data_IF_753898166551
#
_entry.id   IF_753898166551
#
_cell.length_a   1.000
_cell.length_b   1.000
_cell.length_c   1.000
_cell.angle_alpha   90.00
_cell.angle_beta   90.00
_cell.angle_gamma   90.00
#
_symmetry.space_group_name_H-M   'P 1'
#
loop_
_entity.id
_entity.type
_entity.pdbx_description
1 polymer ?
#
# COMPACT_ATOMS: atom_id res chain seq x y z
N UNK A 1 46.28 -30.63 25.36
CA UNK A 1 45.17 -31.41 25.32
C UNK A 1 44.19 -31.30 24.24
N UNK A 2 43.81 -32.62 23.60
CA UNK A 2 43.11 -32.61 22.07
C UNK A 2 41.94 -31.62 22.14
N UNK A 3 41.31 -31.47 23.96
CA UNK A 3 40.00 -30.65 23.58
C UNK A 3 40.18 -29.19 23.91
N UNK A 4 41.73 -28.21 24.40
CA UNK A 4 41.53 -26.96 23.77
C UNK A 4 41.96 -26.96 22.78
N UNK A 5 42.59 -27.78 21.67
CA UNK A 5 42.72 -27.24 20.37
C UNK A 5 41.19 -27.26 19.29
N UNK A 6 40.44 -27.95 20.13
CA UNK A 6 38.64 -27.88 19.31
C UNK A 6 38.35 -26.89 19.75
N UNK A 7 38.22 -26.33 20.64
CA UNK A 7 37.30 -25.05 21.75
C UNK A 7 38.17 -23.83 20.95
N UNK A 8 39.48 -23.43 20.54
CA UNK A 8 40.30 -22.89 20.07
C UNK A 8 39.62 -22.92 18.20
N UNK A 9 39.69 -23.76 18.02
CA UNK A 9 39.60 -23.59 15.98
C UNK A 9 37.83 -23.60 15.97
N UNK A 10 37.05 -23.62 17.23
CA UNK A 10 35.25 -23.12 16.85
C UNK A 10 35.11 -22.16 17.45
N UNK A 11 36.31 -21.36 18.78
CA UNK A 11 36.24 -19.48 18.75
C UNK A 11 36.48 -19.09 17.69
N UNK A 12 37.73 -19.64 16.70
CA UNK A 12 38.30 -19.39 15.26
C UNK A 12 37.36 -18.72 14.61
N UNK A 13 36.16 -20.09 14.52
CA UNK A 13 35.55 -19.79 13.23
C UNK A 13 34.15 -18.97 13.12
N UNK A 14 33.99 -19.20 14.90
CA UNK A 14 33.07 -18.58 15.26
C UNK A 14 33.21 -16.93 15.30
N UNK A 15 34.82 -16.64 15.41
CA UNK A 15 35.06 -15.20 15.06
C UNK A 15 35.35 -14.77 13.49
N UNK A 16 36.01 -15.62 12.71
CA UNK A 16 35.73 -15.45 11.51
C UNK A 16 34.29 -15.62 11.07
N UNK A 17 33.34 -16.11 11.36
CA UNK A 17 31.79 -15.98 11.26
C UNK A 17 31.08 -14.56 11.00
N UNK A 18 31.65 -14.30 12.50
CA UNK A 18 31.27 -12.99 13.31
C UNK A 18 32.01 -11.57 12.41
N UNK A 19 32.72 -11.64 11.89
CA UNK A 19 33.76 -10.76 11.10
C UNK A 19 32.55 -10.21 10.35
N UNK A 20 31.55 -9.82 11.04
CA UNK A 20 30.90 -9.01 10.20
C UNK A 20 31.82 -7.24 9.81
N UNK A 21 32.17 -7.32 8.45
CA UNK A 21 32.50 -6.58 8.12
C UNK A 21 32.33 -5.27 8.79
N UNK A 22 33.50 -4.35 9.36
CA UNK A 22 32.75 -3.51 10.45
C UNK A 22 32.19 -2.36 9.01
N UNK A 23 31.27 -2.07 8.61
CA UNK A 23 30.93 -0.99 7.48
C UNK A 23 31.18 0.21 8.03
N UNK A 24 32.12 1.26 7.84
CA UNK A 24 32.15 1.94 8.28
C UNK A 24 30.60 3.35 8.45
N UNK A 25 30.77 3.53 9.47
CA UNK A 25 29.01 4.23 9.60
C UNK A 25 28.79 5.58 9.00
N UNK A 26 29.82 6.07 7.99
CA UNK A 26 29.54 7.24 7.34
C UNK A 26 29.08 6.48 6.34
N UNK A 27 29.50 5.26 5.83
CA UNK A 27 29.35 4.50 4.23
C UNK A 27 27.56 4.16 4.48
N UNK A 28 27.06 3.51 5.87
CA UNK A 28 25.96 3.63 6.11
C UNK A 28 24.65 4.81 6.21
N UNK A 29 25.42 5.58 6.58
CA UNK A 29 24.84 6.78 7.03
C UNK A 29 24.45 7.76 5.39
N UNK A 30 25.55 7.40 4.46
CA UNK A 30 25.32 7.71 3.07
C UNK A 30 24.34 6.96 2.60
N UNK A 31 24.48 5.98 2.40
CA UNK A 31 23.78 4.33 1.58
C UNK A 31 21.93 5.25 2.35
N UNK A 32 21.75 5.29 3.79
CA UNK A 32 20.75 5.56 4.18
C UNK A 32 19.88 7.41 3.55
N UNK A 33 20.68 8.26 3.40
CA UNK A 33 20.69 9.07 2.95
C UNK A 33 20.08 9.56 1.63
N UNK A 34 20.99 8.53 0.63
CA UNK A 34 20.64 8.45 -0.86
C UNK A 34 19.73 7.68 -1.02
N UNK A 35 19.24 6.68 -0.28
CA UNK A 35 17.96 5.81 -0.44
C UNK A 35 16.31 6.84 0.34
N UNK A 36 16.70 7.45 0.98
CA UNK A 36 15.89 8.11 1.87
C UNK A 36 15.12 9.30 0.77
N UNK A 37 16.12 10.34 0.26
CA UNK A 37 15.91 11.58 -0.55
C UNK A 37 14.63 10.83 -1.24
N UNK A 38 14.78 10.12 -2.56
CA UNK A 38 14.24 9.62 -3.21
C UNK A 38 12.23 9.25 -2.85
N UNK A 39 12.79 8.41 -1.96
CA UNK A 39 11.53 8.25 -1.11
C UNK A 39 10.94 9.18 -0.39
N UNK A 40 11.44 10.48 0.01
CA UNK A 40 10.93 11.13 0.70
C UNK A 40 10.68 11.80 -0.29
N UNK A 41 11.29 12.67 -1.22
CA UNK A 41 10.62 12.76 -2.61
C UNK A 41 9.34 12.68 -3.22
N UNK A 42 9.16 11.41 -3.29
CA UNK A 42 8.02 10.71 -3.82
C UNK A 42 6.65 10.85 -2.94
N UNK A 43 7.09 10.63 -1.40
CA UNK A 43 5.46 10.51 -0.48
C UNK A 43 5.53 11.96 -0.62
N UNK A 44 6.36 12.79 -0.32
CA UNK A 44 6.22 14.48 -0.50
C UNK A 44 5.54 14.49 -1.92
N UNK A 45 5.60 14.60 -3.21
CA UNK A 45 4.66 14.48 -4.31
C UNK A 45 3.09 13.57 -4.25
N UNK A 46 3.18 12.59 -3.38
CA UNK A 46 1.77 12.10 -3.42
C UNK A 46 0.89 13.19 -2.28
N UNK A 47 1.86 13.53 -1.03
CA UNK A 47 0.89 14.74 -0.35
C UNK A 47 0.68 16.02 -0.53
N UNK A 48 1.27 16.61 -1.78
CA UNK A 48 1.29 17.41 -2.83
C UNK A 48 -0.02 17.22 -3.55
N UNK A 49 -0.50 16.35 -4.23
CA UNK A 49 -1.46 16.12 -5.12
C UNK A 49 -2.49 15.87 -3.89
N UNK A 50 -2.71 15.24 -2.50
CA UNK A 50 -3.78 15.89 -2.12
C UNK A 50 -3.87 17.33 -1.62
N UNK A 51 -3.12 18.05 -1.68
CA UNK A 51 -3.27 19.43 -1.62
C UNK A 51 -3.66 19.99 -2.83
N UNK A 52 -3.08 19.76 -3.51
CA UNK A 52 -3.67 20.25 -5.22
C UNK A 52 -5.04 19.55 -5.30
N UNK A 53 -5.57 18.60 -5.01
CA UNK A 53 -7.10 18.26 -4.79
C UNK A 53 -7.87 18.80 -4.27
N UNK A 54 -7.30 19.33 -2.90
CA UNK A 54 -8.33 20.04 -1.83
C UNK A 54 -8.52 21.26 -2.48
N UNK A 55 -7.38 22.46 -3.18
CA UNK A 55 -7.81 23.29 -3.22
C UNK A 55 -8.49 23.28 -4.85
N UNK A 56 -8.24 22.06 -5.61
CA UNK A 56 -9.13 22.50 -7.05
C UNK A 56 -10.89 22.04 -6.28
N UNK A 57 -10.93 21.19 -5.10
CA UNK A 57 -12.54 20.49 -5.17
C UNK A 57 -12.93 22.05 -4.21
N UNK A 58 -12.35 22.57 -3.59
CA UNK A 58 -12.91 23.60 -2.88
C UNK A 58 -12.93 24.84 -3.60
N UNK A 59 -11.88 25.46 -4.67
CA UNK A 59 -12.59 25.97 -5.61
C UNK A 59 -13.45 25.78 -6.50
N UNK A 60 -13.86 24.77 -6.95
CA UNK A 60 -15.01 24.29 -7.92
C UNK A 60 -16.19 24.43 -7.02
N UNK A 61 -16.46 23.76 -6.18
CA UNK A 61 -17.41 24.06 -5.30
C UNK A 61 -17.86 25.96 -5.12
N UNK A 62 -17.17 26.28 -4.73
CA UNK A 62 -16.85 27.75 -4.75
C UNK A 62 -17.53 28.24 -6.08
N UNK A 63 -16.86 28.10 -6.95
CA UNK A 63 -17.47 28.49 -8.59
C UNK A 63 -18.82 28.06 -9.00
N UNK A 64 -19.51 26.93 -8.12
CA UNK A 64 -20.79 25.75 -8.00
C UNK A 64 -21.72 26.97 -7.89
N UNK A 65 -21.28 27.97 -7.06
CA UNK A 65 -22.24 28.55 -6.20
C UNK A 65 -22.09 28.38 -4.31
N UNK A 66 -21.55 27.50 -4.38
CA UNK A 66 -21.59 26.76 -2.76
C UNK A 66 -20.62 28.00 -2.04
N UNK A 67 -21.68 28.26 -0.95
CA UNK A 67 -20.51 29.19 0.21
C UNK A 67 -19.19 28.60 0.62
N UNK A 68 -18.07 29.36 0.79
CA UNK A 68 -17.17 28.56 1.57
C UNK A 68 -17.06 27.89 2.66
N UNK A 69 -18.26 27.84 3.66
CA UNK A 69 -18.54 27.03 5.23
C UNK A 69 -19.20 25.71 4.35
N UNK A 70 -19.85 25.93 3.44
CA UNK A 70 -20.71 24.78 2.56
C UNK A 70 -19.44 23.66 1.92
N UNK A 71 -18.87 24.35 0.76
CA UNK A 71 -17.80 23.70 0.50
C UNK A 71 -16.59 22.83 1.46
N UNK A 72 -16.04 23.57 2.44
CA UNK A 72 -15.20 23.03 3.39
C UNK A 72 -15.81 22.11 4.38
N UNK A 73 -17.58 21.97 4.17
CA UNK A 73 -17.92 20.95 5.18
C UNK A 73 -18.12 19.56 4.02
N UNK A 74 -18.11 20.32 2.58
CA UNK A 74 -18.40 18.59 1.43
C UNK A 74 -17.24 18.23 1.51
N UNK A 75 -15.98 18.75 1.60
CA UNK A 75 -14.82 18.78 1.19
C UNK A 75 -14.43 17.50 2.17
N UNK A 76 -15.10 18.05 3.96
CA UNK A 76 -14.77 17.52 4.85
C UNK A 76 -15.44 15.49 4.73
N UNK A 77 -16.93 15.94 4.71
CA UNK A 77 -17.57 14.56 3.95
C UNK A 77 -16.72 13.24 3.48
N UNK A 78 -16.03 13.94 2.07
CA UNK A 78 -15.08 13.57 1.11
C UNK A 78 -13.88 13.38 1.77
N UNK A 79 -13.70 13.71 2.57
CA UNK A 79 -11.79 13.02 3.34
C UNK A 79 -12.60 11.83 4.86
N UNK A 80 -13.73 11.64 5.31
CA UNK A 80 -14.22 10.70 5.93
C UNK A 80 -14.64 9.53 5.32
N UNK A 81 -14.87 9.71 4.13
CA UNK A 81 -15.39 8.58 3.32
C UNK A 81 -13.92 8.28 2.60
N UNK A 82 -13.13 9.29 2.26
CA UNK A 82 -11.64 8.69 1.61
C UNK A 82 -10.90 7.45 3.03
N UNK A 83 -11.83 7.90 4.30
CA UNK A 83 -10.63 7.44 5.56
C UNK A 83 -11.39 6.16 5.59
N UNK A 84 -12.48 5.73 5.34
CA UNK A 84 -13.38 4.65 5.83
C UNK A 84 -13.07 3.56 4.16
N UNK A 85 -13.26 4.16 3.34
CA UNK A 85 -12.55 3.10 2.17
C UNK A 85 -11.43 2.68 1.94
N UNK A 86 -10.25 3.52 2.85
CA UNK A 86 -8.60 3.00 3.14
C UNK A 86 -8.79 1.80 4.15
N UNK A 87 -9.67 1.41 4.67
CA UNK A 87 -9.97 0.44 5.67
C UNK A 87 -9.79 -0.98 5.25
N UNK A 88 -10.74 -1.25 4.37
CA UNK A 88 -10.44 -2.36 3.27
C UNK A 88 -9.38 -2.83 2.53
N UNK A 89 -9.19 -0.96 2.04
CA UNK A 89 -8.35 -1.41 0.80
C UNK A 89 -6.98 -1.69 1.92
N UNK A 90 -6.69 -1.45 2.88
CA UNK A 90 -5.21 -1.45 3.06
C UNK A 90 -5.26 -3.16 3.02
N UNK A 91 -6.26 -3.90 3.76
CA UNK A 91 -6.10 -5.10 3.39
C UNK A 91 -5.58 -5.84 2.15
N UNK A 92 -6.41 -5.49 1.05
CA UNK A 92 -6.33 -5.84 0.12
C UNK A 92 -5.20 -5.28 -0.54
N UNK A 93 -4.31 -4.48 -0.28
CA UNK A 93 -3.38 -4.02 -0.97
C UNK A 93 -2.05 -4.73 -0.10
N UNK A 94 -2.41 -5.42 0.83
CA UNK A 94 -1.51 -6.09 1.91
C UNK A 94 -1.53 -7.81 1.09
N UNK A 95 -2.16 -8.41 0.13
CA UNK A 95 -2.54 -9.53 -0.19
C UNK A 95 -1.62 -9.40 -1.66
N UNK A 96 -1.77 -8.15 -2.59
CA UNK A 96 -1.43 -7.66 -3.58
C UNK A 96 0.60 -7.70 -3.13
N UNK A 97 0.99 -6.93 -2.05
CA UNK A 97 2.04 -7.25 -1.80
C UNK A 97 2.96 -8.44 -1.93
N UNK A 98 2.63 -8.91 -0.55
CA UNK A 98 2.62 -10.58 -0.36
C UNK A 98 2.67 -11.38 -1.45
N UNK A 99 2.24 -11.35 -2.85
CA UNK A 99 1.53 -12.22 -3.64
C UNK A 99 3.14 -11.42 -4.95
N UNK A 100 3.23 -10.63 -4.53
CA UNK A 100 4.29 -9.75 -5.63
C UNK A 100 5.58 -10.79 -5.35
N UNK A 101 6.32 -11.05 -4.65
CA UNK A 101 7.97 -11.89 -4.85
C UNK A 101 7.40 -13.08 -5.25
N UNK A 102 5.64 -14.18 -5.16
CA UNK A 102 5.64 -15.27 -5.55
C UNK A 102 5.62 -14.91 -7.01
N UNK A 103 4.97 -13.92 -7.19
CA UNK A 103 4.57 -14.00 -9.18
C UNK A 103 5.81 -13.83 -9.67
N UNK A 104 6.92 -12.76 -9.33
CA UNK A 104 7.98 -12.84 -9.91
C UNK A 104 8.75 -13.88 -9.79
N UNK A 105 9.23 -14.43 -8.81
CA UNK A 105 9.93 -15.75 -8.73
C UNK A 105 9.54 -16.23 -9.97
N UNK A 106 7.89 -17.53 -10.43
CA UNK A 106 8.01 -17.81 -11.13
C UNK A 106 7.76 -17.48 -12.69
N UNK A 107 7.83 -15.64 -13.07
CA UNK A 107 8.27 -15.16 -14.14
C UNK A 107 9.24 -15.39 -14.17
N UNK A 108 10.29 -15.21 -13.64
CA UNK A 108 12.36 -15.61 -13.65
C UNK A 108 12.02 -17.12 -14.16
N UNK A 109 11.65 -18.16 -13.43
CA UNK A 109 11.30 -19.71 -13.72
C UNK A 109 10.81 -20.00 -14.96
N UNK A 110 10.09 -18.79 -15.78
CA UNK A 110 9.34 -19.06 -16.77
C UNK A 110 8.51 -20.18 -16.65
N UNK A 111 7.38 -20.20 -15.42
CA UNK A 111 6.62 -20.98 -15.20
C UNK A 111 5.06 -20.20 -15.33
N UNK A 112 4.71 -19.90 -16.67
CA UNK A 112 3.53 -18.80 -17.05
C UNK A 112 2.46 -19.62 -16.55
N UNK A 113 2.16 -21.09 -16.43
CA UNK A 113 1.10 -21.75 -16.06
C UNK A 113 0.78 -21.39 -14.42
N UNK A 114 1.60 -21.18 -13.70
CA UNK A 114 1.79 -21.06 -12.59
C UNK A 114 1.49 -19.53 -12.00
N UNK A 115 2.23 -18.41 -12.85
CA UNK A 115 2.29 -16.91 -13.37
C UNK A 115 0.59 -16.88 -12.74
N UNK A 116 -0.29 -17.45 -14.12
CA UNK A 116 -1.50 -17.23 -14.31
C UNK A 116 -2.41 -17.56 -12.66
N UNK A 117 -2.23 -18.70 -12.27
CA UNK A 117 -2.69 -19.69 -11.24
C UNK A 117 -2.52 -18.37 -9.77
N UNK A 118 -1.46 -17.88 -9.93
CA UNK A 118 -1.24 -17.20 -8.77
C UNK A 118 -1.91 -15.37 -9.01
N UNK A 119 -1.81 -15.21 -10.01
CA UNK A 119 -2.66 -13.75 -10.43
C UNK A 119 -4.12 -13.75 -10.15
N UNK A 120 -4.89 -14.80 -10.38
CA UNK A 120 -6.04 -15.31 -10.45
C UNK A 120 -6.83 -15.48 -8.80
N UNK A 121 -5.41 -16.04 -8.30
CA UNK A 121 -5.69 -16.27 -7.03
C UNK A 121 -5.43 -15.06 -6.32
N UNK A 122 -5.07 -14.29 -6.23
CA UNK A 122 -4.44 -12.63 -5.74
C UNK A 122 -6.04 -11.37 -6.31
N UNK A 123 -6.22 -12.39 -7.28
CA UNK A 123 -7.96 -11.08 -7.71
C UNK A 123 -8.85 -12.04 -6.81
N UNK A 124 -9.00 -13.26 -6.32
CA UNK A 124 -10.32 -13.71 -5.86
C UNK A 124 -9.77 -13.56 -4.46
N UNK A 125 -8.45 -13.49 -3.89
CA UNK A 125 -9.01 -13.47 -2.69
C UNK A 125 -8.86 -11.93 -2.13
N UNK A 126 -8.30 -11.20 -3.33
CA UNK A 126 -9.00 -9.36 -2.54
C UNK A 126 -10.42 -9.47 -3.00
N UNK A 127 -11.20 -9.79 -4.13
CA UNK A 127 -12.45 -9.54 -4.61
C UNK A 127 -13.44 -10.11 -3.11
N UNK A 128 -12.89 -11.47 -2.48
CA UNK A 128 -13.51 -12.03 -1.53
C UNK A 128 -13.30 -11.32 -0.22
N UNK A 129 -12.62 -9.73 -0.46
CA UNK A 129 -12.72 -8.58 0.79
C UNK A 129 -13.27 -7.67 0.25
N UNK A 130 -13.18 -7.16 -1.06
CA UNK A 130 -13.65 -6.38 -1.31
C UNK A 130 -15.35 -5.94 -1.63
N UNK A 131 -15.90 -7.15 -2.00
CA UNK A 131 -17.28 -7.04 -1.96
C UNK A 131 -18.21 -7.27 -0.95
N UNK A 132 -17.73 -7.87 -0.68
CA UNK A 132 -18.38 -7.81 1.27
C UNK A 132 -18.10 -6.61 1.79
N UNK A 133 -17.39 -6.19 2.08
CA UNK A 133 -16.48 -4.52 2.68
C UNK A 133 -17.47 -3.28 1.53
N UNK A 134 -17.72 -3.72 0.97
CA UNK A 134 -18.20 -2.81 -0.36
C UNK A 134 -19.43 -2.94 0.05
N UNK A 135 -20.45 -4.38 0.34
CA UNK A 135 -21.99 -4.17 0.36
C UNK A 135 -21.92 -3.71 2.23
N UNK A 136 -20.81 -4.25 3.13
CA UNK A 136 -21.17 -3.99 4.14
C UNK A 136 -20.90 -2.31 4.66
N UNK A 137 -20.16 -1.30 3.96
CA UNK A 137 -19.87 0.39 3.98
C UNK A 137 -21.34 0.59 3.30
N UNK A 138 -21.75 -0.13 2.49
CA UNK A 138 -22.66 0.62 1.61
C UNK A 138 -24.29 0.65 2.42
N UNK A 139 -24.32 -0.61 2.80
CA UNK A 139 -25.92 -0.68 3.78
C UNK A 139 -25.81 -0.25 5.28
N UNK A 140 -24.76 -0.16 6.03
CA UNK A 140 -23.91 0.20 7.02
C UNK A 140 -23.42 1.96 7.04
N UNK A 141 -24.15 2.27 6.12
CA UNK A 141 -23.00 3.56 6.08
C UNK A 141 -23.50 4.66 7.10
N UNK A 142 -24.75 4.85 7.44
CA UNK A 142 -25.10 5.45 8.75
C UNK A 142 -24.46 5.16 9.75
N UNK A 143 -25.26 3.82 9.95
CA UNK A 143 -24.84 3.57 11.42
C UNK A 143 -22.88 3.85 12.07
N UNK A 144 -22.36 3.55 10.56
CA UNK A 144 -20.68 3.45 10.94
C UNK A 144 -20.39 4.70 10.56
N UNK A 145 -21.22 5.91 10.24
CA UNK A 145 -20.67 7.51 10.45
C UNK A 145 -21.20 7.93 12.24
N UNK A 146 -22.64 7.29 12.04
CA UNK A 146 -22.85 7.71 13.24
C UNK A 146 -22.08 7.56 14.58
N UNK A 147 -21.77 6.01 14.72
CA UNK A 147 -21.06 5.34 15.94
C UNK A 147 -19.57 6.36 15.85
N UNK A 148 -18.42 6.56 14.57
CA UNK A 148 -17.26 6.99 14.18
C UNK A 148 -17.25 8.02 14.43
N UNK A 149 -17.85 9.21 13.97
CA UNK A 149 -18.03 10.37 13.53
C UNK A 149 -19.11 11.30 14.51
N UNK A 150 -19.73 10.54 15.12
CA UNK A 150 -21.20 11.08 15.80
C UNK A 150 -21.90 12.08 15.12
N UNK A 151 -22.10 11.52 13.55
CA UNK A 151 -23.04 12.51 13.06
C UNK A 151 -23.23 11.54 11.45
N UNK A 152 -23.97 12.17 10.95
CA UNK A 152 -24.40 11.02 9.44
C UNK A 152 -24.43 11.66 8.15
N UNK A 153 -23.62 13.13 8.69
CA UNK A 153 -23.66 13.95 7.24
C UNK A 153 -23.12 13.21 6.38
N UNK A 154 -22.83 13.12 5.04
CA UNK A 154 -21.96 12.35 4.55
C UNK A 154 -22.22 10.76 4.19
N UNK A 155 -22.91 9.95 4.98
CA UNK A 155 -22.93 8.59 4.72
C UNK A 155 -23.51 8.50 3.51
N UNK A 156 -24.71 9.20 2.81
CA UNK A 156 -25.34 9.25 1.74
C UNK A 156 -24.07 8.97 0.60
N UNK A 157 -22.89 9.25 0.39
CA UNK A 157 -21.56 9.66 -0.25
C UNK A 157 -20.87 8.32 -0.15
N UNK A 158 -21.26 7.39 1.37
CA UNK A 158 -20.59 6.72 1.64
C UNK A 158 -21.60 5.32 1.02
N UNK A 159 -23.00 5.48 1.04
CA UNK A 159 -23.67 3.89 0.70
C UNK A 159 -23.45 3.87 -1.14
N UNK A 160 -23.56 4.84 -1.79
CA UNK A 160 -23.09 5.11 -3.07
C UNK A 160 -22.04 4.65 -3.38
N UNK A 161 -20.71 5.50 -2.90
CA UNK A 161 -19.40 5.26 -3.22
C UNK A 161 -18.87 4.30 -2.78
N UNK A 162 -19.51 2.99 -2.10
CA UNK A 162 -18.47 2.40 -1.40
C UNK A 162 -18.57 0.97 -2.54
N UNK A 163 -19.27 0.88 -3.49
CA UNK A 163 -18.84 0.15 -4.91
C UNK A 163 -17.48 0.72 -5.43
N UNK A 164 -17.53 1.68 -5.58
CA UNK A 164 -15.77 2.11 -6.05
C UNK A 164 -14.60 1.46 -5.03
N UNK A 165 -14.42 0.74 -4.19
CA UNK A 165 -13.90 -0.76 -3.95
C UNK A 165 -13.59 -1.61 -4.79
N UNK A 166 -14.53 -2.09 -5.49
CA UNK A 166 -14.45 -2.84 -6.45
C UNK A 166 -13.71 -2.61 -7.75
N UNK A 167 -13.87 -1.55 -8.18
CA UNK A 167 -12.73 -1.09 -9.19
C UNK A 167 -11.20 -0.61 -8.27
N UNK A 168 -11.40 -0.07 -7.44
CA UNK A 168 -10.02 0.33 -6.77
C UNK A 168 -9.55 -1.20 -6.58
N UNK A 169 -9.70 -1.56 -5.94
CA UNK A 169 -9.01 -3.40 -6.08
C UNK A 169 -8.76 -3.73 -7.87
N UNK A 170 -9.61 -3.66 -8.09
CA UNK A 170 -8.64 -4.08 -9.66
C UNK A 170 -7.71 -3.40 -10.05
N UNK A 171 -7.46 -2.19 -9.97
CA UNK A 171 -6.67 -1.34 -9.78
C UNK A 171 -5.28 -1.58 -9.10
N UNK A 172 -5.82 -1.80 -7.60
CA UNK A 172 -4.58 -2.22 -6.83
C UNK A 172 -3.76 -3.42 -7.48
N UNK A 173 -4.25 -4.28 -7.67
CA UNK A 173 -3.94 -5.89 -7.85
C UNK A 173 -3.35 -5.69 -9.67
N UNK A 174 -3.64 -5.02 -10.24
CA UNK A 174 -2.85 -4.72 -11.62
C UNK A 174 -1.84 -4.05 -11.44
N UNK A 175 -1.84 -3.08 -10.75
CA UNK A 175 -0.37 -2.22 -10.25
C UNK A 175 0.50 -3.45 -9.82
N UNK A 176 0.22 -4.07 -8.73
CA UNK A 176 1.39 -4.99 -8.29
C UNK A 176 1.48 -6.27 -9.26
N UNK A 177 0.79 -6.46 -10.15
CA UNK A 177 1.29 -7.19 -11.25
C UNK A 177 2.43 -6.75 -12.20
N UNK A 178 1.46 -5.75 -12.73
CA UNK A 178 2.79 -4.76 -13.27
C UNK A 178 4.41 -4.52 -12.56
N UNK A 179 3.93 -4.28 -11.18
CA UNK A 179 5.16 -4.12 -10.37
C UNK A 179 6.48 -5.34 -10.65
N UNK A 180 5.48 -6.62 -10.22
CA UNK A 180 5.86 -7.98 -10.68
C UNK A 180 6.80 -8.33 -12.03
N UNK A 181 6.16 -7.58 -13.00
CA UNK A 181 6.84 -7.83 -14.40
C UNK A 181 8.29 -7.06 -14.38
N UNK A 182 8.01 -6.00 -14.62
CA UNK A 182 8.89 -4.97 -13.90
C UNK A 182 10.02 -5.08 -13.52
N UNK A 183 9.92 -5.33 -11.95
CA UNK A 183 11.13 -5.89 -11.29
C UNK A 183 11.78 -7.27 -11.89
N UNK A 184 11.85 -7.83 -12.70
CA UNK A 184 11.88 -9.17 -13.24
C UNK A 184 12.99 -8.49 -14.63
N UNK A 185 12.35 -7.33 -15.15
CA UNK A 185 13.47 -6.79 -16.22
C UNK A 185 14.39 -6.14 -15.80
N UNK A 186 14.62 -5.55 -14.70
CA UNK A 186 15.49 -4.95 -14.08
C UNK A 186 16.62 -5.88 -13.58
N UNK A 187 16.03 -6.69 -13.12
CA UNK A 187 17.61 -8.42 -13.08
C UNK A 187 17.71 -8.83 -13.99
N UNK A 188 17.92 -8.54 -15.18
CA UNK A 188 18.33 -9.19 -16.60
C UNK A 188 19.63 -8.24 -17.00
N UNK A 189 19.39 -7.17 -16.77
CA UNK A 189 21.08 -5.91 -17.15
C UNK A 189 21.98 -6.04 -16.34
#
# INVERSE_FOLDING_TARGET
TGLDKKYSKEEEEIESLTNVRKVSEKKILRKIIMYSIPITLSTGMQNFGGLVDMVNVNSRLIFAGFDRRMADTLYGQLGMYKTLLSVPLVVITSIGTTTLPSIARSMVLNERREVKRKIAYAFKMAFSIAIPAAVGLSMLSELVYATLYNRTDGHKLMMIGAFILILYTTTQIQAVIMQSINTVSYTHL
#
